data_IF_993454247357
#
_entry.id   IF_993454247357
#
_cell.length_a   1.000
_cell.length_b   1.000
_cell.length_c   1.000
_cell.angle_alpha   90.00
_cell.angle_beta   90.00
_cell.angle_gamma   90.00
#
_symmetry.space_group_name_H-M   'P 1'
#
loop_
_entity.id
_entity.type
_entity.pdbx_description
1 polymer ?
#
# COMPACT_ATOMS: atom_id res chain seq x y z
N UNK A 1 8.29 -6.75 20.35
CA UNK A 1 7.77 -6.67 18.90
C UNK A 1 7.51 -8.14 18.68
N UNK A 2 5.89 -8.82 18.32
CA UNK A 2 6.02 -9.74 17.39
C UNK A 2 6.44 -9.78 16.06
N UNK A 3 7.95 -9.94 15.45
CA UNK A 3 7.54 -9.58 13.84
C UNK A 3 6.77 -10.65 13.13
N UNK A 4 6.51 -11.99 13.29
CA UNK A 4 5.49 -12.06 12.29
C UNK A 4 4.28 -11.91 12.04
N UNK A 5 3.78 -11.80 13.43
CA UNK A 5 2.09 -11.31 13.33
C UNK A 5 2.60 -9.30 12.80
N UNK A 6 3.23 -8.80 12.74
CA UNK A 6 3.88 -7.39 12.02
C UNK A 6 3.65 -7.67 10.66
N UNK A 7 4.34 -8.51 10.35
CA UNK A 7 4.59 -9.34 8.75
C UNK A 7 2.82 -9.43 8.27
N UNK A 8 2.41 -10.17 8.81
CA UNK A 8 1.01 -10.15 8.28
C UNK A 8 0.18 -9.11 8.06
N UNK A 9 0.16 -8.15 9.20
CA UNK A 9 -0.53 -6.95 9.40
C UNK A 9 -0.12 -6.04 7.90
N UNK A 10 0.91 -5.85 7.92
CA UNK A 10 1.77 -5.21 6.52
C UNK A 10 1.50 -6.16 5.14
N UNK A 11 1.40 -7.09 4.95
CA UNK A 11 0.94 -8.26 4.10
C UNK A 11 -0.35 -7.74 3.53
N UNK A 12 -1.36 -7.81 4.92
CA UNK A 12 -2.92 -7.41 4.27
C UNK A 12 -3.27 -5.86 4.53
N UNK A 13 -2.33 -4.77 4.70
CA UNK A 13 -2.52 -4.15 4.00
C UNK A 13 -2.07 -3.57 2.64
N UNK A 14 -0.84 -4.31 2.46
CA UNK A 14 -0.64 -3.95 1.32
C UNK A 14 -0.99 -4.66 -0.17
N UNK A 15 -1.80 -5.77 0.62
CA UNK A 15 -3.16 -6.83 -0.47
C UNK A 15 -4.18 -5.88 -0.95
N UNK A 16 -4.49 -5.23 0.51
CA UNK A 16 -5.52 -4.29 0.35
C UNK A 16 -5.70 -2.99 -0.40
N UNK A 17 -4.62 -2.20 -0.39
CA UNK A 17 -3.89 -0.95 -1.09
C UNK A 17 -3.04 -1.51 -2.91
N UNK A 18 -3.28 -2.26 -2.92
CA UNK A 18 -3.19 -2.68 -4.48
C UNK A 18 -4.18 -3.08 -4.73
N UNK A 19 -5.09 -3.62 -4.59
CA UNK A 19 -6.41 -3.60 -4.97
C UNK A 19 -7.03 -2.53 -5.10
N UNK A 20 -7.42 -1.65 -3.85
CA UNK A 20 -7.67 -0.28 -4.33
C UNK A 20 -7.00 0.75 -5.14
N UNK A 21 -5.73 0.38 -5.29
CA UNK A 21 -5.16 1.01 -6.43
C UNK A 21 -5.36 0.77 -7.83
N UNK A 22 -5.54 -0.41 -8.07
CA UNK A 22 -5.48 -0.71 -9.58
C UNK A 22 -7.45 -0.29 -9.90
N UNK A 23 -8.11 -0.44 -8.93
CA UNK A 23 -10.03 -0.01 -8.92
C UNK A 23 -9.42 1.21 -9.18
N UNK A 24 -8.88 2.15 -8.63
CA UNK A 24 -8.33 3.85 -8.73
C UNK A 24 -8.19 3.80 -9.82
N UNK A 25 -7.35 3.16 -10.62
CA UNK A 25 -6.38 3.12 -12.19
C UNK A 25 -7.34 3.22 -12.94
N UNK A 26 -8.44 1.83 -12.90
CA UNK A 26 -9.55 1.78 -14.14
C UNK A 26 -10.40 2.92 -14.09
N UNK A 27 -10.56 3.52 -13.11
CA UNK A 27 -11.65 4.67 -13.17
C UNK A 27 -11.17 6.01 -12.91
N UNK A 28 -9.83 6.54 -12.98
CA UNK A 28 -9.27 7.65 -12.92
C UNK A 28 -9.49 8.45 -13.96
N UNK A 29 -9.44 8.22 -14.99
CA UNK A 29 -10.37 8.79 -16.45
C UNK A 29 -11.80 9.12 -16.31
N UNK A 30 -12.58 8.63 -15.68
CA UNK A 30 -14.02 8.29 -15.74
C UNK A 30 -14.53 9.63 -14.24
N UNK A 31 -13.70 9.35 -13.52
CA UNK A 31 -13.90 10.14 -12.21
C UNK A 31 -12.50 11.10 -11.39
N UNK A 32 -12.95 12.07 -11.33
CA UNK A 32 -11.52 12.92 -10.93
C UNK A 32 -11.01 12.71 -9.36
N UNK A 33 -12.02 12.20 -9.00
CA UNK A 33 -11.49 11.48 -7.10
C UNK A 33 -11.11 10.51 -7.01
N UNK A 34 -10.97 9.40 -8.80
CA UNK A 34 -10.13 8.48 -8.19
C UNK A 34 -8.58 8.77 -8.56
N UNK A 35 -8.34 9.61 -9.11
CA UNK A 35 -6.94 9.96 -8.83
C UNK A 35 -6.20 10.71 -7.91
N UNK A 36 -7.23 11.17 -6.61
CA UNK A 36 -6.52 11.29 -5.50
C UNK A 36 -6.52 9.81 -5.09
N UNK A 37 -7.28 8.97 -5.11
CA UNK A 37 -7.46 7.89 -4.10
C UNK A 37 -6.47 6.78 -4.55
N UNK A 38 -5.96 6.86 -6.40
CA UNK A 38 -5.03 6.39 -6.33
C UNK A 38 -3.72 7.08 -6.12
N UNK A 39 -3.68 8.33 -5.46
CA UNK A 39 -2.07 8.87 -5.17
C UNK A 39 -2.01 8.58 -3.41
N UNK A 40 -3.09 8.29 -3.00
CA UNK A 40 -3.73 8.30 -1.47
C UNK A 40 -3.11 6.10 -1.28
N UNK A 41 -2.91 5.81 -2.47
CA UNK A 41 -2.57 3.88 -2.35
C UNK A 41 -0.98 4.27 -2.81
N UNK A 42 -0.73 5.00 -3.32
CA UNK A 42 0.66 5.22 -3.59
C UNK A 42 1.49 5.46 -2.49
N UNK A 43 1.06 6.31 -1.41
CA UNK A 43 1.54 6.92 -0.16
C UNK A 43 1.11 5.69 0.41
N UNK A 44 0.83 5.16 0.51
CA UNK A 44 0.52 3.66 1.64
C UNK A 44 1.19 2.74 1.30
N UNK A 45 1.72 1.98 0.22
CA UNK A 45 2.53 1.39 -0.31
C UNK A 45 3.58 2.21 -0.35
N UNK A 46 4.24 3.18 0.14
CA UNK A 46 5.42 3.64 -0.12
C UNK A 46 5.59 3.16 1.43
N UNK A 47 4.89 3.51 2.26
CA UNK A 47 4.83 3.58 3.36
C UNK A 47 5.10 1.94 4.15
N UNK A 48 4.47 1.13 3.46
CA UNK A 48 4.60 -0.11 3.83
C UNK A 48 6.12 -0.88 3.47
N UNK A 49 6.60 -0.23 2.57
CA UNK A 49 8.32 -0.45 2.18
C UNK A 49 9.29 -0.13 2.96
N UNK A 50 8.67 1.14 3.54
CA UNK A 50 9.36 2.18 4.60
C UNK A 50 9.32 1.43 6.20
N UNK A 51 8.46 0.95 6.13
CA UNK A 51 7.75 -0.18 7.43
C UNK A 51 9.00 -1.46 7.32
N UNK A 52 9.04 -2.20 6.43
CA UNK A 52 9.49 -3.69 5.60
C UNK A 52 11.31 -3.20 6.03
N UNK A 53 11.59 -2.09 5.25
CA UNK A 53 12.66 -1.66 6.15
C UNK A 53 13.30 -1.03 6.87
N UNK A 54 12.15 -0.57 7.99
CA UNK A 54 12.94 -0.34 9.29
C UNK A 54 12.69 -1.34 10.09
N UNK A 55 11.41 -2.44 10.21
CA UNK A 55 11.43 -3.49 11.05
C UNK A 55 12.12 -4.58 10.15
N UNK A 56 12.25 -4.68 9.64
CA UNK A 56 12.85 -6.63 8.94
C UNK A 56 14.50 -6.19 8.10
N UNK A 57 14.86 -4.71 8.10
CA UNK A 57 15.73 -4.69 7.10
C UNK A 57 15.65 -5.26 5.89
N UNK A 58 14.64 -5.55 5.05
CA UNK A 58 14.08 -5.79 3.63
C UNK A 58 14.82 -4.73 2.99
N UNK A 59 15.62 -4.50 2.17
CA UNK A 59 15.75 -3.50 0.76
C UNK A 59 14.73 -4.10 -0.01
N UNK A 60 14.14 -2.98 -0.64
CA UNK A 60 12.99 -3.10 -1.54
C UNK A 60 13.77 -3.01 -2.86
#
# INVERSE_FOLDING_TARGET
>A
MDKEKVRDIINNIERVAKSGQDMARDYMDKQPSQKSQNSNYRYILQDIRDLRKVIFGEDS
#
